data_IF_584845923265
#
_entry.id   IF_584845923265
#
_cell.length_a   1.000
_cell.length_b   1.000
_cell.length_c   1.000
_cell.angle_alpha   90.00
_cell.angle_beta   90.00
_cell.angle_gamma   90.00
#
_symmetry.space_group_name_H-M   'P 1'
#
loop_
_entity.id
_entity.type
_entity.pdbx_description
1 polymer ?
#
# COMPACT_ATOMS: atom_id res chain seq x y z
N UNK A 1 -17.86 2.94 -11.05
CA UNK A 1 -17.45 4.35 -10.58
C UNK A 1 -17.20 5.32 -11.51
N UNK A 2 -16.28 5.28 -12.42
CA UNK A 2 -15.95 6.19 -13.32
C UNK A 2 -16.76 6.93 -14.59
N UNK A 3 -17.71 6.00 -14.35
CA UNK A 3 -19.24 6.59 -15.44
C UNK A 3 -19.84 7.47 -14.39
N UNK A 4 -19.70 7.79 -13.20
CA UNK A 4 -20.08 8.97 -12.09
C UNK A 4 -19.06 9.79 -12.05
N UNK A 5 -17.52 9.68 -12.16
CA UNK A 5 -16.96 10.36 -12.38
C UNK A 5 -16.98 11.34 -13.40
N UNK A 6 -17.13 10.75 -14.48
CA UNK A 6 -17.32 11.03 -15.93
C UNK A 6 -18.32 12.14 -15.68
N UNK A 7 -19.30 11.46 -15.23
CA UNK A 7 -20.87 12.59 -15.56
C UNK A 7 -20.38 13.83 -14.79
N UNK A 8 -20.02 13.46 -13.36
CA UNK A 8 -20.02 15.02 -12.21
C UNK A 8 -18.63 15.86 -12.25
N UNK A 9 -17.67 15.41 -13.19
CA UNK A 9 -16.32 16.18 -13.62
C UNK A 9 -15.83 16.79 -15.20
N UNK A 10 -17.68 16.89 -15.89
CA UNK A 10 -17.61 17.20 -16.73
C UNK A 10 -17.49 18.88 -16.98
N UNK A 11 -17.31 19.98 -16.19
CA UNK A 11 -17.04 20.86 -16.07
C UNK A 11 -15.76 21.13 -16.50
N UNK A 12 -14.88 22.21 -16.91
CA UNK A 12 -13.52 22.27 -17.42
C UNK A 12 -12.98 22.49 -15.99
N UNK A 13 -12.09 22.11 -15.67
CA UNK A 13 -10.85 21.79 -14.98
C UNK A 13 -11.40 20.44 -13.71
N UNK A 14 -12.80 19.78 -14.19
CA UNK A 14 -12.50 18.87 -13.16
C UNK A 14 -11.42 17.58 -12.85
N UNK A 15 -11.03 17.72 -12.41
CA UNK A 15 -9.55 15.84 -12.07
C UNK A 15 -10.39 15.07 -11.42
N UNK A 16 -9.52 13.89 -11.72
CA UNK A 16 -9.78 12.50 -10.21
C UNK A 16 -8.63 12.08 -9.85
N UNK A 17 -8.03 11.94 -8.80
CA UNK A 17 -6.87 11.51 -8.47
C UNK A 17 -7.15 10.28 -7.78
N UNK A 18 -6.56 8.90 -8.05
CA UNK A 18 -6.63 7.75 -7.25
C UNK A 18 -5.07 7.57 -6.93
N UNK A 19 -5.04 7.43 -5.73
CA UNK A 19 -3.64 6.83 -5.08
C UNK A 19 -3.43 5.84 -3.98
N UNK A 20 -2.69 5.23 -3.73
CA UNK A 20 -2.67 4.24 -2.80
C UNK A 20 -0.99 3.77 -2.17
N UNK A 21 -0.79 3.09 -1.23
CA UNK A 21 0.70 2.81 -0.92
C UNK A 21 0.06 1.41 -0.48
N UNK A 22 1.72 0.42 -1.08
CA UNK A 22 1.75 -0.89 -0.71
C UNK A 22 3.06 -1.40 -0.17
N UNK A 23 4.23 -0.84 -0.55
CA UNK A 23 5.32 -1.35 0.46
C UNK A 23 5.39 -0.35 1.31
N UNK A 24 6.73 -0.56 2.89
CA UNK A 24 7.30 -0.16 3.51
C UNK A 24 8.99 -0.30 3.13
N UNK A 25 9.84 0.79 2.85
CA UNK A 25 10.82 1.07 2.82
C UNK A 25 11.67 1.34 4.23
N UNK A 26 12.13 0.50 5.20
CA UNK A 26 12.52 0.64 6.27
C UNK A 26 14.51 0.76 6.31
N UNK A 27 14.68 -0.62 6.28
CA UNK A 27 16.44 -0.47 6.18
C UNK A 27 16.59 -1.61 5.49
N UNK A 28 18.04 -2.05 4.93
CA UNK A 28 18.32 -3.22 4.11
C UNK A 28 18.01 -4.79 5.15
N UNK A 29 18.40 -4.51 6.71
CA UNK A 29 18.24 -5.62 7.33
C UNK A 29 16.79 -5.82 7.94
N UNK A 30 16.15 -5.01 7.92
CA UNK A 30 14.48 -5.31 8.05
C UNK A 30 13.46 -5.21 7.02
N UNK A 31 13.43 -5.03 5.66
CA UNK A 31 13.23 -5.16 4.55
C UNK A 31 12.99 -7.30 3.89
N UNK A 32 13.73 -7.20 4.46
CA UNK A 32 14.08 -8.83 3.85
C UNK A 32 12.84 -9.64 4.87
N UNK A 33 13.42 -9.25 6.15
CA UNK A 33 12.35 -10.27 7.13
C UNK A 33 10.48 -9.51 6.50
N UNK A 34 10.42 -8.01 6.40
CA UNK A 34 9.49 -7.62 6.54
C UNK A 34 8.78 -8.46 5.05
N UNK A 35 9.48 -8.76 3.81
CA UNK A 35 9.60 -9.20 3.05
C UNK A 35 8.61 -10.98 2.86
N UNK A 36 9.26 -11.44 4.07
CA UNK A 36 8.71 -12.95 4.20
C UNK A 36 7.94 -13.16 4.79
N UNK A 37 7.51 -12.11 6.15
CA UNK A 37 6.29 -11.91 6.27
C UNK A 37 5.33 -11.63 5.00
N UNK A 38 5.49 -10.73 4.44
CA UNK A 38 4.46 -10.47 3.46
C UNK A 38 3.97 -11.04 2.58
N UNK A 39 4.87 -12.59 2.36
CA UNK A 39 4.91 -13.39 0.96
C UNK A 39 3.32 -14.49 1.94
N UNK A 40 3.32 -14.65 3.65
CA UNK A 40 2.94 -15.75 3.95
C UNK A 40 1.13 -14.69 4.26
N UNK A 41 1.07 -13.72 3.88
CA UNK A 41 -0.27 -13.21 3.81
C UNK A 41 -0.62 -13.18 2.55
N UNK A 42 0.02 -13.32 1.34
CA UNK A 42 -0.70 -13.87 0.18
C UNK A 42 -2.46 -14.39 0.13
N UNK A 43 -2.27 -15.45 0.53
CA UNK A 43 -3.65 -16.08 0.59
C UNK A 43 -5.06 -15.60 0.99
N UNK A 44 -4.50 -14.58 1.60
CA UNK A 44 -5.77 -14.06 2.40
C UNK A 44 -5.85 -12.80 1.87
N UNK A 45 -5.63 -12.67 0.57
CA UNK A 45 -5.79 -10.70 0.30
C UNK A 45 -7.15 -10.81 -0.90
N UNK A 46 -7.75 -10.20 -0.85
CA UNK A 46 -9.09 -10.58 -1.49
C UNK A 46 -8.15 -10.05 -3.30
N UNK A 47 -8.75 -11.26 -3.82
CA UNK A 47 -7.92 -10.74 -5.34
C UNK A 47 -7.53 -9.57 -6.29
N UNK A 48 -8.81 -8.83 -6.09
CA UNK A 48 -8.11 -7.38 -6.41
C UNK A 48 -7.31 -6.55 -5.59
N UNK A 49 -6.73 -7.29 -5.25
CA UNK A 49 -5.14 -6.63 -4.18
C UNK A 49 -4.28 -6.43 -5.17
N UNK A 50 -4.43 -7.07 -5.91
CA UNK A 50 -3.27 -7.36 -7.05
C UNK A 50 -3.04 -5.57 -8.07
N UNK A 51 -4.02 -5.04 -8.11
CA UNK A 51 -4.07 -4.41 -8.63
C UNK A 51 -3.01 -2.54 -7.99
N UNK A 52 -3.31 -3.23 -6.27
CA UNK A 52 -2.52 -2.23 -5.50
C UNK A 52 -0.75 -2.79 -5.45
N UNK A 53 -0.60 -4.42 -5.21
CA UNK A 53 0.46 -4.97 -5.38
C UNK A 53 1.34 -4.30 -6.92
N UNK A 54 1.02 -4.39 -7.79
CA UNK A 54 1.23 -3.80 -9.04
C UNK A 54 1.65 -2.12 -8.56
N UNK A 55 1.12 -1.57 -8.32
CA UNK A 55 1.35 0.04 -7.93
C UNK A 55 0.31 0.56 -8.99
N UNK A 56 -0.79 -0.06 -9.16
CA UNK A 56 -2.32 0.32 -10.44
C UNK A 56 -1.17 0.53 -11.97
N UNK A 57 -0.11 -0.22 -12.51
CA UNK A 57 0.32 -0.21 -13.73
C UNK A 57 -0.64 -0.85 -14.87
N UNK A 58 -1.41 -1.97 -14.19
CA UNK A 58 -2.67 -2.65 -14.39
C UNK A 58 -3.95 -1.90 -14.51
N UNK A 59 -4.27 -1.33 -13.43
CA UNK A 59 -5.34 -0.61 -13.12
C UNK A 59 -5.94 0.27 -14.76
N UNK A 60 -7.22 -0.09 -15.25
CA UNK A 60 -7.66 0.70 -16.42
C UNK A 60 -8.19 2.07 -15.44
N UNK A 61 -7.28 3.22 -16.80
CA UNK A 61 -7.75 4.40 -15.84
C UNK A 61 -7.96 5.44 -17.34
N UNK A 62 -9.23 5.69 -17.54
CA UNK A 62 -9.89 5.85 -18.74
C UNK A 62 -9.33 7.44 -19.10
N UNK A 63 -8.88 8.50 -18.05
CA UNK A 63 -8.60 9.65 -18.19
C UNK A 63 -7.57 10.46 -18.86
N UNK A 64 -7.77 11.41 -19.43
CA UNK A 64 -6.37 12.46 -19.73
C UNK A 64 -5.39 12.75 -19.02
N UNK A 65 -3.81 12.23 -18.77
CA UNK A 65 -3.43 12.53 -17.79
C UNK A 65 -3.14 14.20 -17.19
N UNK A 66 -3.25 14.53 -16.10
CA UNK A 66 -2.58 16.00 -15.92
C UNK A 66 -1.18 16.11 -15.44
N UNK A 67 -0.58 14.96 -15.65
CA UNK A 67 0.84 15.24 -15.58
C UNK A 67 1.50 14.43 -14.07
N UNK A 68 0.41 13.86 -13.82
CA UNK A 68 0.51 12.87 -12.36
C UNK A 68 0.39 11.60 -12.24
N UNK A 69 0.69 10.56 -12.86
CA UNK A 69 0.54 9.65 -13.82
C UNK A 69 -0.35 9.17 -14.92
N UNK A 70 -0.38 8.13 -15.43
CA UNK A 70 -1.45 7.63 -16.18
C UNK A 70 -1.67 6.30 -16.12
N UNK A 71 -2.57 5.52 -17.06
CA UNK A 71 -2.70 3.98 -17.33
C UNK A 71 -1.21 3.60 -17.66
N UNK A 72 -1.11 2.83 -17.08
CA UNK A 72 -0.01 2.02 -17.33
C UNK A 72 1.48 2.45 -16.44
N UNK A 73 1.18 3.90 -16.51
CA UNK A 73 2.54 4.93 -15.60
C UNK A 73 2.22 5.51 -14.39
N UNK A 74 2.03 4.83 -13.40
CA UNK A 74 1.63 5.46 -12.25
C UNK A 74 2.91 6.64 -11.70
N UNK A 75 2.29 7.54 -11.44
CA UNK A 75 3.28 8.50 -10.83
C UNK A 75 4.13 8.03 -9.63
N UNK A 76 4.99 7.00 -9.37
CA UNK A 76 5.58 7.06 -8.11
C UNK A 76 6.07 7.83 -6.72
N UNK A 77 5.74 7.69 -5.37
CA UNK A 77 5.99 8.60 -4.28
C UNK A 77 6.42 8.39 -3.12
N UNK A 78 7.02 8.66 -2.03
CA UNK A 78 7.32 8.10 -1.45
C UNK A 78 6.88 9.17 0.41
N UNK A 79 5.64 8.64 1.07
CA UNK A 79 5.64 9.01 2.28
C UNK A 79 6.41 8.89 2.85
N UNK A 80 7.23 9.82 3.47
CA UNK A 80 7.55 9.87 5.13
C UNK A 80 7.56 9.76 6.49
N UNK A 81 7.71 8.89 6.98
CA UNK A 81 6.72 8.70 8.12
C UNK A 81 8.16 8.51 9.31
N UNK A 82 7.69 9.37 10.89
CA UNK A 82 8.35 8.53 11.60
C UNK A 82 7.66 7.38 12.38
N UNK A 83 8.46 6.43 12.40
CA UNK A 83 7.27 5.08 13.26
C UNK A 83 8.21 3.98 14.33
N UNK A 84 7.35 3.90 14.90
CA UNK A 84 7.82 2.96 16.31
C UNK A 84 7.65 1.41 15.83
N UNK A 85 8.24 0.29 16.61
CA UNK A 85 8.35 -0.99 16.34
C UNK A 85 6.20 -1.34 16.90
N UNK A 86 6.32 -0.48 17.89
CA UNK A 86 4.86 -0.96 18.18
C UNK A 86 3.48 0.18 17.05
N UNK A 87 3.98 1.10 16.65
CA UNK A 87 2.86 1.62 15.62
C UNK A 87 3.02 0.64 14.17
N UNK A 88 4.42 0.12 13.94
CA UNK A 88 4.27 -1.04 12.95
C UNK A 88 3.15 -2.09 12.81
N UNK A 89 3.98 -2.73 14.30
CA UNK A 89 2.86 -3.70 14.56
C UNK A 89 1.55 -3.37 14.50
N UNK A 90 1.19 -2.34 15.12
CA UNK A 90 -0.98 -2.21 14.92
C UNK A 90 -1.06 -1.78 13.54
N UNK A 91 0.07 -1.24 12.39
CA UNK A 91 -0.77 -1.05 11.25
C UNK A 91 -0.92 -2.77 10.82
N UNK A 92 0.27 -3.37 10.99
CA UNK A 92 0.17 -4.83 10.26
C UNK A 92 -0.90 -5.96 10.74
N UNK A 93 -1.64 -5.43 12.30
CA UNK A 93 -2.78 -5.82 12.84
C UNK A 93 -4.15 -5.60 12.22
N UNK A 94 -3.71 -4.21 11.30
CA UNK A 94 -5.20 -3.54 10.36
C UNK A 94 -4.87 -4.30 9.15
N UNK A 95 -4.33 -4.86 8.66
CA UNK A 95 -4.28 -5.35 7.23
C UNK A 95 -5.02 -6.07 7.00
N UNK A 96 -6.46 -6.39 6.34
CA UNK A 96 -7.16 -7.09 5.57
C UNK A 96 -6.79 -8.65 5.99
N UNK A 97 -5.91 -9.11 4.93
CA UNK A 97 -5.05 -10.29 5.08
C UNK A 97 -5.10 -10.61 6.47
N UNK A 98 -4.40 -10.26 7.39
CA UNK A 98 -4.10 -10.82 8.88
C UNK A 98 -5.24 -10.92 9.65
N UNK A 99 -6.48 -9.84 9.25
CA UNK A 99 -7.95 -9.87 9.93
C UNK A 99 -8.36 -11.34 9.32
N UNK A 100 -8.21 -11.42 7.70
CA UNK A 100 -8.98 -12.59 7.62
C UNK A 100 -8.70 -13.80 7.46
N UNK A 101 -7.08 -13.91 7.43
CA UNK A 101 -6.40 -15.32 7.82
C UNK A 101 -7.05 -15.65 9.60
N UNK A 102 -6.79 -14.67 11.22
CA UNK A 102 -7.10 -14.69 12.12
C UNK A 102 -8.54 -14.84 12.02
N UNK A 103 -9.35 -14.61 11.09
CA UNK A 103 -10.90 -15.14 11.17
C UNK A 103 -11.06 -16.71 10.50
N UNK A 104 -10.16 -17.11 10.05
CA UNK A 104 -9.85 -18.44 9.37
C UNK A 104 -9.26 -19.55 10.61
N UNK A 105 -8.62 -18.89 11.66
CA UNK A 105 -7.75 -19.36 12.61
C UNK A 105 -6.55 -19.73 12.35
N UNK A 106 -5.84 -18.91 11.26
CA UNK A 106 -4.78 -18.77 11.80
C UNK A 106 -4.21 -17.54 11.88
N UNK A 107 -3.30 -17.38 12.69
CA UNK A 107 -2.38 -16.16 13.21
C UNK A 107 -0.97 -15.86 12.74
N UNK A 108 -1.38 -14.92 11.68
CA UNK A 108 -0.06 -14.75 10.76
C UNK A 108 0.89 -13.97 11.79
N UNK A 109 0.50 -13.55 12.61
CA UNK A 109 1.82 -12.47 13.56
C UNK A 109 2.01 -13.42 15.23
N UNK A 110 2.11 -14.47 14.80
CA UNK A 110 2.31 -15.28 16.48
C UNK A 110 3.27 -14.64 17.27
N UNK A 111 3.79 -15.02 18.36
CA UNK A 111 4.90 -14.84 18.96
C UNK A 111 6.29 -14.95 18.48
N UNK A 112 6.50 -15.50 17.52
CA UNK A 112 7.59 -15.77 16.81
C UNK A 112 7.72 -14.94 16.24
N UNK A 113 6.90 -14.77 15.32
CA UNK A 113 7.30 -13.83 13.60
C UNK A 113 7.60 -12.33 14.80
N UNK A 114 6.30 -11.83 15.92
CA UNK A 114 6.73 -10.60 15.93
C UNK A 114 7.93 -10.78 16.71
N UNK A 115 8.57 -11.44 17.29
CA UNK A 115 10.40 -11.65 17.80
C UNK A 115 10.92 -11.30 16.98
N UNK A 116 10.83 -12.10 15.54
CA UNK A 116 12.17 -11.92 14.33
C UNK A 116 11.70 -10.51 14.05
N UNK A 117 10.44 -10.23 13.59
CA UNK A 117 10.14 -8.39 13.15
C UNK A 117 10.43 -7.50 14.27
N UNK A 118 10.66 -8.00 15.53
CA UNK A 118 11.32 -6.60 16.44
C UNK A 118 12.70 -6.96 16.24
N UNK A 119 13.43 -8.16 16.26
CA UNK A 119 14.59 -7.90 16.41
C UNK A 119 15.30 -7.30 15.06
N UNK A 120 14.84 -7.64 13.74
CA UNK A 120 15.34 -7.15 12.35
C UNK A 120 15.10 -5.60 12.88
N UNK A 121 13.93 -5.13 13.26
CA UNK A 121 13.92 -3.75 13.19
C UNK A 121 14.34 -2.75 14.53
N UNK A 122 15.23 -3.58 15.71
CA UNK A 122 16.53 -3.54 16.22
C UNK A 122 16.20 -3.46 17.88
N UNK A 123 16.16 -2.29 18.70
CA UNK A 123 15.96 -1.53 19.57
C UNK A 123 14.31 -1.37 20.16
N UNK A 124 13.93 -1.74 20.66
CA UNK A 124 12.01 -1.36 21.10
C UNK A 124 11.25 -0.17 20.98
N UNK A 125 12.36 0.67 21.65
CA UNK A 125 12.24 2.21 21.76
C UNK A 125 12.47 2.77 20.31
N UNK A 126 13.49 2.19 19.81
CA UNK A 126 13.77 2.87 17.92
C UNK A 126 12.66 3.35 17.07
N UNK A 127 12.64 5.01 16.82
CA UNK A 127 11.51 5.25 15.89
C UNK A 127 12.51 5.38 14.77
N UNK A 128 12.27 4.86 13.77
CA UNK A 128 12.83 4.82 12.45
C UNK A 128 11.73 5.96 11.20
N UNK A 129 13.11 6.45 10.83
CA UNK A 129 12.46 7.08 9.40
C UNK A 129 12.24 6.03 8.62
N UNK A 130 11.09 6.01 7.88
CA UNK A 130 10.74 5.04 7.02
C UNK A 130 9.89 6.01 5.83
N UNK A 131 10.18 4.83 4.43
CA UNK A 131 8.75 5.85 3.63
C UNK A 131 8.02 4.65 3.11
N UNK A 132 7.24 4.71 3.23
CA UNK A 132 5.71 4.13 2.53
C UNK A 132 6.04 4.67 0.64
N UNK A 133 5.90 3.51 0.11
CA UNK A 133 5.98 3.32 -1.62
C UNK A 133 4.48 3.59 -1.80
N UNK A 134 4.17 5.16 -2.60
CA UNK A 134 3.13 5.30 -2.64
C UNK A 134 3.28 5.60 -4.24
N UNK A 135 1.94 5.32 -4.98
CA UNK A 135 2.00 5.72 -6.31
C UNK A 135 0.34 6.27 -6.61
N UNK A 136 0.07 7.06 -7.71
CA UNK A 136 -0.95 8.05 -8.30
C UNK A 136 -1.29 8.01 -9.62
N UNK A 137 -2.80 7.78 -9.86
CA UNK A 137 -2.69 8.23 -11.59
C UNK A 137 -3.90 9.14 -11.06
N UNK A 138 -3.76 10.89 -12.11
CA UNK A 138 -4.31 11.74 -11.87
C UNK A 138 -4.52 12.03 -13.25
N UNK A 139 -6.36 12.03 -13.78
CA UNK A 139 -6.48 12.85 -14.76
C UNK A 139 -7.50 13.48 -15.11
N UNK A 140 -8.05 14.20 -16.29
CA UNK A 140 -9.33 14.83 -16.42
C UNK A 140 -10.04 14.31 -17.17
N UNK A 141 -11.22 14.20 -17.37
CA UNK A 141 -12.49 13.90 -18.55
C UNK A 141 -12.12 14.01 -19.61
N UNK A 142 -12.05 13.42 -20.79
CA UNK A 142 -12.08 13.61 -22.24
C UNK A 142 -13.16 14.40 -22.30
N UNK A 143 -13.48 15.70 -22.86
CA UNK A 143 -14.19 16.55 -22.83
C UNK A 143 -14.39 16.29 -24.66
#
# INVERSE_FOLDING_TARGET
>A
FYSLVTRLLRKPGGIVAIWCYNDIAVSPTFDPVMKRFHDTTLPYWNPNIHYVFDGYKTLPFPFESVGLGSEGQPLALDIPKKLSFEGFLRMLRSWSAVVTAKNQGVDLLSENVVKELKSAWGRSNLVRSIAYKAFMLAGKVKL
#
